data_IF_632409342544
#
_entry.id   IF_632409342544
#
_cell.length_a   1.000
_cell.length_b   1.000
_cell.length_c   1.000
_cell.angle_alpha   90.00
_cell.angle_beta   90.00
_cell.angle_gamma   90.00
#
_symmetry.space_group_name_H-M   'P 1'
#
loop_
_entity.id
_entity.type
_entity.pdbx_description
1 polymer ?
#
# COMPACT_ATOMS: atom_id res chain seq x y z
N UNK A 1 -26.56 2.30 -18.19
CA UNK A 1 -25.92 2.29 -17.44
C UNK A 1 -24.63 1.82 -18.06
N UNK A 2 -22.90 2.80 -18.10
CA UNK A 2 -21.97 2.65 -19.08
C UNK A 2 -21.42 1.16 -17.80
N UNK A 3 -21.24 -0.13 -18.92
CA UNK A 3 -20.25 -0.92 -18.45
C UNK A 3 -18.86 -0.48 -18.03
N UNK A 4 -18.59 -0.83 -16.31
CA UNK A 4 -17.59 -0.41 -16.04
C UNK A 4 -16.72 -1.22 -16.07
N UNK A 5 -15.91 -1.52 -17.43
CA UNK A 5 -15.03 -2.60 -17.89
C UNK A 5 -14.13 -2.05 -16.57
N UNK A 6 -14.12 -2.91 -15.47
CA UNK A 6 -12.92 -3.14 -14.62
C UNK A 6 -11.70 -3.71 -15.09
N UNK A 7 -11.06 -2.60 -15.12
CA UNK A 7 -9.61 -2.94 -15.93
C UNK A 7 -8.65 -3.40 -15.09
N UNK A 8 -7.59 -4.50 -15.30
CA UNK A 8 -7.02 -5.15 -14.38
C UNK A 8 -6.24 -4.34 -13.75
N UNK A 9 -6.25 -2.69 -14.47
CA UNK A 9 -5.05 -1.81 -14.02
C UNK A 9 -6.21 -0.88 -12.57
N UNK A 10 -7.43 -1.21 -13.12
CA UNK A 10 -8.40 -0.43 -11.79
C UNK A 10 -7.82 -1.51 -10.72
N UNK A 11 -8.17 -2.94 -10.50
CA UNK A 11 -7.72 -3.79 -9.11
C UNK A 11 -6.31 -3.09 -8.70
N UNK A 12 -5.31 -2.96 -9.61
CA UNK A 12 -4.23 -2.42 -9.05
C UNK A 12 -4.14 -1.57 -8.41
N UNK A 13 -4.79 -0.56 -8.85
CA UNK A 13 -4.69 0.38 -8.03
C UNK A 13 -5.72 0.84 -7.15
N UNK A 14 -6.83 0.16 -6.70
CA UNK A 14 -7.68 -0.01 -5.88
C UNK A 14 -7.02 -0.82 -4.34
N UNK A 15 -5.92 -1.73 -5.33
CA UNK A 15 -5.06 -2.43 -4.21
C UNK A 15 -3.60 -1.65 -3.55
N UNK A 16 -3.41 -0.91 -4.50
CA UNK A 16 -1.76 -0.25 -3.58
C UNK A 16 -2.67 1.07 -3.11
N UNK A 17 -4.15 1.30 -3.18
CA UNK A 17 -4.72 2.65 -2.36
C UNK A 17 -4.97 1.53 -0.90
N UNK A 18 -5.17 0.45 -1.12
CA UNK A 18 -5.75 -0.44 0.22
C UNK A 18 -4.10 -0.59 1.33
N UNK A 19 -3.12 -0.56 0.68
CA UNK A 19 -2.03 -0.84 0.89
C UNK A 19 -1.27 0.28 1.88
N UNK A 20 -1.52 1.58 1.33
CA UNK A 20 -1.30 2.49 1.51
C UNK A 20 -2.16 3.15 2.65
N UNK A 21 -3.44 2.94 2.93
CA UNK A 21 -4.40 3.12 3.58
C UNK A 21 -4.11 2.10 5.34
N UNK A 22 -3.74 1.13 4.86
CA UNK A 22 -3.24 0.12 6.23
C UNK A 22 -1.73 0.56 6.31
N UNK A 23 -0.97 1.28 5.93
CA UNK A 23 0.69 1.67 5.76
C UNK A 23 -0.07 2.79 7.20
N UNK A 24 -0.69 3.62 6.56
CA UNK A 24 -1.09 5.18 7.46
C UNK A 24 -1.76 4.45 8.72
N UNK A 25 -2.75 3.63 8.88
CA UNK A 25 -2.85 3.26 9.82
C UNK A 25 -2.54 2.75 11.00
N UNK A 26 -1.28 1.69 10.85
CA UNK A 26 -0.67 1.74 11.58
C UNK A 26 0.38 2.24 12.07
N UNK A 27 0.84 3.23 11.16
CA UNK A 27 2.18 4.04 11.86
C UNK A 27 1.24 5.28 12.87
N UNK A 28 0.48 5.62 12.03
CA UNK A 28 -0.28 6.86 12.67
C UNK A 28 -1.46 6.86 13.86
N UNK A 29 -1.83 5.52 13.73
CA UNK A 29 -2.91 5.35 14.65
C UNK A 29 -2.54 4.28 16.04
N UNK A 30 -1.64 3.20 15.71
CA UNK A 30 -0.80 2.38 16.15
C UNK A 30 0.34 3.03 16.46
N UNK A 31 1.35 3.89 16.17
CA UNK A 31 2.46 4.38 16.31
C UNK A 31 3.83 3.05 16.03
N UNK A 32 3.01 1.90 15.03
CA UNK A 32 3.89 1.05 14.96
C UNK A 32 5.48 1.57 13.88
N UNK A 33 6.52 0.86 14.00
CA UNK A 33 7.65 1.14 13.12
C UNK A 33 7.88 1.25 12.17
N UNK A 34 8.19 1.80 11.15
CA UNK A 34 7.66 1.86 9.47
C UNK A 34 8.21 0.52 8.94
N UNK A 35 9.67 0.08 9.86
CA UNK A 35 9.62 -1.23 8.75
C UNK A 35 9.09 -2.63 9.31
N UNK A 36 8.51 -2.37 10.67
CA UNK A 36 7.71 -3.64 11.28
C UNK A 36 6.61 -3.48 10.86
N UNK A 37 5.83 -2.46 9.95
CA UNK A 37 4.72 -2.28 9.15
C UNK A 37 4.74 -2.76 7.82
N UNK A 38 5.50 -2.32 7.53
CA UNK A 38 6.46 -3.22 5.87
C UNK A 38 6.46 -4.62 5.90
N UNK A 39 6.76 -4.96 7.38
CA UNK A 39 7.04 -6.91 7.38
C UNK A 39 5.70 -7.07 7.44
N UNK A 40 4.80 -6.38 8.39
CA UNK A 40 3.28 -7.14 8.67
C UNK A 40 2.82 -6.94 7.23
N UNK A 41 2.27 -5.81 6.40
CA UNK A 41 1.82 -6.24 5.25
C UNK A 41 2.33 -6.39 3.75
N UNK A 42 4.35 -7.08 3.96
CA UNK A 42 5.20 -8.04 3.71
C UNK A 42 3.87 -9.38 3.99
N UNK A 43 4.03 -9.99 4.93
CA UNK A 43 3.40 -11.18 5.17
C UNK A 43 1.41 -10.85 4.71
N UNK A 44 1.07 -9.94 4.92
CA UNK A 44 -0.76 -10.22 4.36
C UNK A 44 -0.67 -10.10 3.06
N UNK A 45 0.15 -9.80 2.08
CA UNK A 45 0.59 -9.91 0.98
C UNK A 45 1.83 -10.94 0.31
N UNK A 46 1.86 -12.21 1.24
CA UNK A 46 2.89 -13.15 0.39
C UNK A 46 2.46 -13.51 -0.39
N UNK A 47 3.58 -14.01 -1.17
CA UNK A 47 3.33 -14.66 -2.75
C UNK A 47 2.60 -13.39 -3.64
N UNK A 48 2.19 -11.85 -3.31
CA UNK A 48 1.42 -10.95 -4.40
C UNK A 48 2.70 -10.29 -4.59
N UNK A 49 3.17 -9.57 -3.56
CA UNK A 49 4.26 -8.48 -3.83
C UNK A 49 5.10 -8.86 -2.79
N UNK A 50 6.15 -8.34 -3.33
CA UNK A 50 7.55 -8.28 -1.62
C UNK A 50 7.53 -7.05 -1.34
N UNK A 51 8.08 -7.01 -0.36
CA UNK A 51 8.57 -5.96 0.57
C UNK A 51 8.85 -4.49 -0.10
N UNK A 52 10.20 -4.70 -0.32
CA UNK A 52 10.49 -3.96 -2.08
C UNK A 52 9.30 -2.91 -2.80
N UNK A 53 8.78 -3.81 -3.12
CA UNK A 53 7.42 -3.30 -4.05
C UNK A 53 6.09 -2.44 -3.29
N UNK A 54 5.76 -2.93 -1.85
CA UNK A 54 4.97 -2.21 -1.04
C UNK A 54 5.32 -0.95 -0.64
N UNK A 55 6.72 -0.91 0.05
CA UNK A 55 7.75 -0.09 0.16
C UNK A 55 7.79 1.02 -1.11
N UNK A 56 8.01 0.41 -2.25
CA UNK A 56 7.50 1.32 -3.77
C UNK A 56 5.83 2.06 -4.06
N UNK A 57 4.66 1.42 -3.81
CA UNK A 57 3.46 1.75 -3.42
C UNK A 57 3.31 2.63 -2.10
N UNK A 58 4.20 2.43 -0.90
CA UNK A 58 3.60 3.82 0.05
C UNK A 58 4.92 5.02 -0.15
N UNK A 59 5.61 4.69 -1.04
CA UNK A 59 7.06 5.82 -1.40
C UNK A 59 5.94 6.90 -2.20
N UNK A 60 5.48 6.06 -3.43
CA UNK A 60 4.84 6.52 -4.38
C UNK A 60 3.69 7.99 -4.12
N UNK A 61 3.15 7.63 -2.44
CA UNK A 61 2.45 8.78 -1.87
C UNK A 61 2.52 10.01 -1.66
N UNK A 62 4.04 10.46 -1.74
CA UNK A 62 4.04 11.23 -1.37
C UNK A 62 4.39 12.10 0.15
N UNK A 63 4.47 11.36 1.27
CA UNK A 63 4.69 11.61 2.70
C UNK A 63 5.89 11.52 2.49
N UNK A 64 7.06 11.76 1.70
CA UNK A 64 8.21 12.01 1.47
C UNK A 64 8.75 13.20 0.05
N UNK A 65 7.56 13.55 0.13
CA UNK A 65 7.58 15.28 -1.06
C UNK A 65 7.09 16.17 -0.60
N UNK A 66 8.59 16.30 0.70
CA UNK A 66 8.56 17.56 1.22
C UNK A 66 10.31 17.89 2.43
N UNK A 67 10.92 17.45 1.10
CA UNK A 67 12.42 17.86 0.85
C UNK A 67 12.75 18.80 -0.34
#
# INVERSE_FOLDING_TARGET
MTEVKDTKQDDIMKRNERIRKRFAYYTDTKHLDSEHVLDLLADEYIGSLKRETIWLIVRRTGHYKNL
#
